data_IF_434673036759
#
_entry.id   IF_434673036759
#
_cell.length_a   1.000
_cell.length_b   1.000
_cell.length_c   1.000
_cell.angle_alpha   90.00
_cell.angle_beta   90.00
_cell.angle_gamma   90.00
#
_symmetry.space_group_name_H-M   'P 1'
#
loop_
_entity.id
_entity.type
_entity.pdbx_description
1 polymer ?
#
# COMPACT_ATOMS: atom_id res chain seq x y z
N UNK A 1 -20.61 5.24 22.32
CA UNK A 1 -20.50 4.90 20.34
C UNK A 1 -20.28 3.98 19.92
N UNK A 2 -20.74 3.11 19.12
CA UNK A 2 -20.53 2.15 18.40
C UNK A 2 -19.52 2.81 17.04
N UNK A 3 -18.36 3.08 17.10
CA UNK A 3 -17.38 2.81 15.86
C UNK A 3 -17.99 2.01 15.22
N UNK A 4 -18.86 2.20 14.20
CA UNK A 4 -18.45 1.83 12.98
C UNK A 4 -17.28 0.87 12.48
N UNK A 5 -17.19 -0.02 12.22
CA UNK A 5 -16.17 -1.34 12.29
C UNK A 5 -15.71 -0.71 10.97
N UNK A 6 -14.33 -0.13 10.53
CA UNK A 6 -14.10 -0.23 9.09
C UNK A 6 -14.00 -1.56 8.55
N UNK A 7 -14.37 -1.30 7.23
CA UNK A 7 -14.95 -2.85 6.21
C UNK A 7 -13.65 -2.64 4.97
N UNK A 8 -12.90 -3.11 4.95
CA UNK A 8 -12.25 -3.34 3.57
C UNK A 8 -13.03 -3.42 2.08
N UNK A 9 -12.56 -2.62 0.90
CA UNK A 9 -13.60 -3.16 0.02
C UNK A 9 -13.75 -4.68 -0.44
N UNK A 10 -14.34 -4.94 -1.22
CA UNK A 10 -14.56 -6.49 -1.66
C UNK A 10 -13.07 -6.55 -2.75
N UNK A 11 -13.33 -5.70 -3.59
CA UNK A 11 -12.07 -5.59 -4.53
C UNK A 11 -10.50 -5.44 -3.85
N UNK A 12 -10.32 -4.74 -2.94
CA UNK A 12 -8.98 -4.70 -1.91
C UNK A 12 -8.91 -5.99 -1.13
N UNK A 13 -10.07 -6.34 -0.41
CA UNK A 13 -9.64 -7.84 0.07
C UNK A 13 -9.51 -8.91 -1.02
N UNK A 14 -9.82 -8.85 -2.14
CA UNK A 14 -9.88 -9.96 -3.39
C UNK A 14 -8.03 -9.78 -3.87
N UNK A 15 -7.58 -8.65 -4.04
CA UNK A 15 -6.19 -8.64 -4.56
C UNK A 15 -5.40 -8.18 -3.77
N UNK A 16 -5.66 -7.95 -2.39
CA UNK A 16 -4.53 -7.53 -1.85
C UNK A 16 -3.94 -8.44 -0.62
N UNK A 17 -2.94 -8.60 -0.08
CA UNK A 17 -2.51 -9.33 0.91
C UNK A 17 -2.75 -8.30 1.97
N UNK A 18 -3.35 -8.43 3.11
CA UNK A 18 -3.31 -7.68 4.50
C UNK A 18 -1.75 -7.87 5.29
N UNK A 19 -1.13 -6.88 5.57
CA UNK A 19 0.32 -6.91 6.37
C UNK A 19 0.17 -6.53 7.44
N UNK A 20 0.00 -5.09 7.44
CA UNK A 20 -0.26 -4.77 9.07
C UNK A 20 -1.43 -3.47 9.09
N UNK A 21 -1.13 -2.54 10.26
CA UNK A 21 -2.22 -1.94 10.72
C UNK A 21 -1.28 -0.36 11.11
N UNK A 22 -0.88 0.68 10.24
CA UNK A 22 -0.56 1.65 11.19
C UNK A 22 -1.20 2.22 11.92
N UNK A 23 -1.04 3.38 12.59
CA UNK A 23 -2.02 4.28 13.16
C UNK A 23 -3.38 4.43 12.23
N UNK A 24 -3.17 5.10 11.02
CA UNK A 24 -4.45 5.44 10.55
C UNK A 24 -4.86 4.33 9.46
N UNK A 25 -3.56 3.60 8.51
CA UNK A 25 -3.91 2.84 7.46
C UNK A 25 -3.94 1.65 7.47
N UNK A 26 -4.66 0.73 6.88
CA UNK A 26 -4.46 -0.65 6.82
C UNK A 26 -3.58 -0.96 5.57
N UNK A 27 -1.91 -1.29 5.74
CA UNK A 27 -1.20 -1.59 4.16
C UNK A 27 -1.66 -3.13 3.95
N UNK A 28 -1.47 -2.85 2.69
CA UNK A 28 -2.07 -4.47 1.95
C UNK A 28 -0.91 -4.21 0.94
N UNK A 29 -0.56 -5.77 0.57
CA UNK A 29 0.30 -6.10 -0.43
C UNK A 29 -0.62 -6.41 -1.42
N UNK A 30 -0.06 -5.53 -2.93
CA UNK A 30 -0.97 -6.09 -4.20
C UNK A 30 -0.64 -7.81 -4.37
N UNK A 31 -1.71 -8.60 -5.00
CA UNK A 31 -1.24 -9.77 -4.97
C UNK A 31 -0.63 -9.76 -6.59
N UNK A 32 0.19 -9.27 -6.91
CA UNK A 32 0.81 -9.20 -8.23
C UNK A 32 2.58 -8.57 -7.61
N UNK A 33 3.26 -10.55 -8.33
CA UNK A 33 4.47 -10.09 -8.34
C UNK A 33 5.50 -8.94 -9.56
N UNK A 34 4.69 -8.90 -10.11
CA UNK A 34 5.27 -8.18 -11.26
C UNK A 34 6.15 -6.72 -10.63
N UNK A 35 5.55 -6.34 -9.67
CA UNK A 35 6.33 -5.05 -9.04
C UNK A 35 5.91 -5.00 -7.61
N UNK A 36 6.95 -4.84 -6.84
CA UNK A 36 6.61 -4.40 -5.48
C UNK A 36 5.76 -3.33 -4.99
N UNK A 37 4.38 -3.61 -4.65
CA UNK A 37 3.17 -3.16 -5.11
C UNK A 37 2.63 -3.32 -3.52
N UNK A 38 2.45 -2.03 -2.64
CA UNK A 38 1.68 -1.81 -1.83
C UNK A 38 0.73 -1.04 -2.19
N UNK A 39 -0.49 -0.74 -1.30
CA UNK A 39 -1.46 -0.29 -0.93
C UNK A 39 -1.82 -0.01 0.59
N UNK A 40 -1.93 1.30 0.91
CA UNK A 40 -2.35 1.93 2.08
C UNK A 40 -3.99 2.38 1.87
N UNK A 41 -4.80 1.75 3.16
CA UNK A 41 -5.93 2.10 3.11
C UNK A 41 -6.41 2.63 3.67
N UNK A 42 -6.84 4.02 4.50
CA UNK A 42 -7.29 4.90 5.22
C UNK A 42 -8.26 4.28 5.89
N UNK A 43 -8.57 4.02 7.22
CA UNK A 43 -9.45 3.37 8.27
C UNK A 43 -10.24 4.41 8.49
N UNK A 44 -10.81 5.04 7.77
CA UNK A 44 -11.98 5.92 7.90
C UNK A 44 -13.06 5.83 6.90
N UNK A 45 -14.15 5.76 7.40
CA UNK A 45 -15.60 5.16 6.29
C UNK A 45 -15.61 6.72 5.44
N UNK A 46 -16.37 6.08 4.62
CA UNK A 46 -17.14 6.72 3.82
C UNK A 46 -16.24 8.04 3.19
N UNK A 47 -14.73 7.53 3.03
CA UNK A 47 -13.36 8.66 2.25
C UNK A 47 -13.30 8.25 0.82
N UNK A 48 -13.55 8.60 0.00
CA UNK A 48 -13.02 8.61 -1.36
C UNK A 48 -11.86 9.24 -2.19
N UNK A 49 -11.51 10.44 -1.75
CA UNK A 49 -10.54 10.85 -2.07
C UNK A 49 -9.64 11.52 -0.23
N UNK A 50 -8.77 12.33 -0.34
CA UNK A 50 -7.75 12.44 0.63
C UNK A 50 -8.44 13.83 1.12
N UNK A 51 -8.73 14.44 0.52
CA UNK A 51 -9.57 15.99 0.93
C UNK A 51 -10.65 15.81 2.04
N UNK A 52 -11.26 14.33 2.11
CA UNK A 52 -12.63 14.17 2.69
C UNK A 52 -12.38 13.86 4.14
N UNK A 53 -10.76 13.46 4.16
CA UNK A 53 -10.24 13.11 5.72
C UNK A 53 -10.17 14.58 6.22
N UNK A 54 -10.38 14.45 7.46
CA UNK A 54 -9.92 15.65 8.52
C UNK A 54 -8.69 15.91 8.38
N UNK A 55 -8.04 17.11 8.80
CA UNK A 55 -6.37 17.68 8.83
C UNK A 55 -5.55 16.71 9.19
N UNK A 56 -5.81 16.37 10.56
CA UNK A 56 -5.16 15.63 11.50
C UNK A 56 -4.53 14.07 10.32
N UNK A 57 -5.94 13.68 10.14
CA UNK A 57 -5.92 12.33 9.30
C UNK A 57 -4.88 12.87 7.91
N UNK A 58 -5.09 13.90 7.07
CA UNK A 58 -4.43 14.05 5.57
C UNK A 58 -2.86 13.88 6.50
N UNK A 59 -2.63 14.73 7.78
CA UNK A 59 -0.95 14.81 7.95
C UNK A 59 -0.61 13.31 8.50
N UNK A 60 -1.52 12.79 8.92
CA UNK A 60 -1.13 11.31 9.47
C UNK A 60 -0.95 10.17 8.69
N UNK A 61 -1.76 10.20 7.88
CA UNK A 61 -1.21 9.69 5.81
C UNK A 61 -0.32 10.10 5.57
N UNK A 62 0.03 11.34 5.39
CA UNK A 62 1.31 11.63 4.79
C UNK A 62 2.61 11.24 6.03
N UNK A 63 2.50 11.06 7.09
CA UNK A 63 3.53 10.72 7.88
C UNK A 63 3.58 9.65 7.49
N UNK A 64 2.40 8.56 7.23
CA UNK A 64 2.24 6.93 6.83
C UNK A 64 3.23 6.48 5.70
N UNK A 65 2.57 7.26 5.03
CA UNK A 65 2.90 7.05 3.21
C UNK A 65 4.42 7.48 2.96
N UNK A 66 5.03 8.40 3.92
CA UNK A 66 6.68 9.10 3.46
C UNK A 66 6.81 7.57 4.32
N UNK A 67 7.10 7.34 5.62
CA UNK A 67 7.81 6.55 6.32
C UNK A 67 7.49 4.84 5.00
N UNK A 68 6.80 4.66 5.13
CA UNK A 68 6.33 3.17 4.35
C UNK A 68 7.09 3.36 2.65
N UNK A 69 7.08 4.65 2.18
CA UNK A 69 8.33 4.89 0.89
C UNK A 69 9.40 4.57 1.04
N UNK A 70 9.85 5.29 1.78
CA UNK A 70 11.24 5.36 2.55
C UNK A 70 12.12 3.92 2.84
N UNK A 71 11.30 3.15 3.98
CA UNK A 71 11.42 1.19 4.17
C UNK A 71 11.18 0.69 2.81
N UNK A 72 10.33 0.75 2.06
CA UNK A 72 10.12 0.51 0.58
C UNK A 72 11.21 0.11 -0.26
N UNK A 73 11.71 1.72 -0.45
CA UNK A 73 13.00 2.36 -1.10
C UNK A 73 14.44 1.48 -0.87
N UNK A 74 14.16 1.43 0.72
CA UNK A 74 15.63 0.85 1.34
C UNK A 74 15.43 -0.63 1.39
N UNK A 75 14.23 -1.44 1.55
CA UNK A 75 13.80 -2.73 1.52
C UNK A 75 14.63 -3.55 -0.06
N UNK A 76 13.82 -2.78 -0.95
CA UNK A 76 14.05 -3.27 -2.36
C UNK A 76 14.85 -2.80 -2.96
N UNK A 77 15.77 -1.95 -2.89
CA UNK A 77 16.85 -1.02 -3.49
C UNK A 77 16.45 -0.51 -4.49
N UNK A 78 14.71 0.40 -4.39
CA UNK A 78 14.60 0.76 -5.75
C UNK A 78 14.98 1.87 -6.25
N UNK A 79 14.83 2.34 -7.96
CA UNK A 79 15.07 3.54 -8.15
C UNK A 79 14.19 4.35 -8.50
N UNK A 80 13.02 4.31 -8.49
CA UNK A 80 11.84 5.16 -8.52
C UNK A 80 10.55 4.96 -7.44
N UNK A 81 10.17 5.67 -6.85
CA UNK A 81 8.99 5.35 -5.50
C UNK A 81 7.55 6.31 -6.68
N UNK A 82 6.65 5.21 -7.49
CA UNK A 82 5.79 5.68 -7.78
C UNK A 82 4.38 6.07 -6.27
N UNK A 83 3.74 7.23 -6.59
CA UNK A 83 2.81 6.62 -5.21
C UNK A 83 1.56 7.66 -6.00
N UNK A 84 0.64 6.78 -5.46
CA UNK A 84 -1.05 7.47 -6.22
C UNK A 84 -2.16 7.06 -5.44
N UNK A 85 -2.98 8.48 -5.52
CA UNK A 85 -4.25 8.04 -5.48
C UNK A 85 -5.62 8.03 -6.49
N UNK A 86 -5.68 6.86 -7.52
CA UNK A 86 -6.85 7.16 -8.43
C UNK A 86 -8.44 6.67 -8.25
N UNK A 87 -8.77 5.08 -7.59
CA UNK A 87 -9.86 5.12 -7.30
C UNK A 87 -11.01 5.28 -8.28
N UNK A 88 -10.74 5.07 -9.50
CA UNK A 88 -11.59 5.43 -10.90
C UNK A 88 -12.70 3.82 -10.55
N UNK A 89 -12.40 3.08 -10.35
CA UNK A 89 -12.91 1.27 -10.07
C UNK A 89 -13.61 1.09 -8.70
N UNK A 90 -12.96 1.15 -7.83
CA UNK A 90 -12.98 0.85 -6.62
C UNK A 90 -12.75 2.03 -5.87
N UNK A 91 -13.89 3.10 -5.04
CA UNK A 91 -14.67 3.88 -4.34
C UNK A 91 -13.44 3.97 -2.82
N UNK A 92 -13.65 3.65 -2.22
CA UNK A 92 -12.83 3.10 -0.85
C UNK A 92 -11.63 3.91 -1.05
N UNK A 93 -11.12 4.70 -0.84
CA UNK A 93 -9.96 5.91 -0.70
C UNK A 93 -8.65 4.46 -0.16
N UNK A 94 -7.94 4.47 -1.29
CA UNK A 94 -6.86 4.07 -0.82
C UNK A 94 -5.80 4.20 -1.99
N UNK A 95 -4.13 4.71 -1.58
CA UNK A 95 -3.17 4.89 -2.39
C UNK A 95 -2.06 3.93 -1.90
N UNK A 96 -1.61 3.47 -3.87
CA UNK A 96 -0.72 3.07 -4.36
C UNK A 96 0.37 3.17 -4.04
N UNK A 97 1.84 2.65 -3.85
CA UNK A 97 2.91 2.79 -3.23
C UNK A 97 3.55 1.72 -3.69
N UNK A 98 4.62 1.82 -5.15
CA UNK A 98 4.71 0.94 -5.96
C UNK A 98 6.68 1.29 -5.78
N UNK A 99 7.18 0.36 -5.93
CA UNK A 99 8.72 0.71 -6.15
C UNK A 99 9.08 -0.01 -7.39
N UNK A 100 9.73 0.92 -8.25
CA UNK A 100 9.87 0.80 -9.87
C UNK A 100 11.55 1.20 -9.86
N UNK A 101 12.26 0.37 -11.31
CA UNK A 101 13.27 0.35 -11.99
C UNK A 101 13.52 0.09 -13.20
N UNK A 102 14.44 0.68 -14.06
CA UNK A 102 14.36 0.75 -15.21
C UNK A 102 14.33 -0.51 -15.96
N UNK A 103 14.33 -1.26 -15.46
CA UNK A 103 13.91 -2.78 -15.78
C UNK A 103 12.88 -4.00 -15.97
N UNK A 104 11.91 -2.76 -14.86
CA UNK A 104 10.94 -3.48 -14.19
C UNK A 104 9.94 -3.48 -15.82
N UNK A 105 9.13 -4.45 -16.05
CA UNK A 105 8.35 -4.70 -17.45
C UNK A 105 7.42 -3.46 -18.09
N UNK A 106 7.50 -2.61 -17.52
CA UNK A 106 6.55 -1.17 -17.91
C UNK A 106 7.08 -0.18 -17.80
N UNK A 107 8.30 -0.36 -17.33
CA UNK A 107 9.16 1.22 -17.36
C UNK A 107 9.35 1.52 -18.72
N UNK A 108 8.94 2.96 -18.83
CA UNK A 108 8.75 4.19 -18.16
C UNK A 108 7.06 4.65 -17.61
N UNK A 109 6.30 3.52 -18.51
CA UNK A 109 4.81 3.83 -18.17
C UNK A 109 4.54 3.47 -16.79
N UNK A 110 3.45 3.88 -16.82
CA UNK A 110 2.29 3.92 -15.35
C UNK A 110 1.95 2.05 -15.55
N UNK A 111 2.32 1.49 -14.32
CA UNK A 111 1.78 -0.22 -14.14
C UNK A 111 0.27 -0.56 -14.65
N UNK A 112 -0.23 0.39 -14.49
CA UNK A 112 -1.67 0.08 -14.35
C UNK A 112 -2.18 -0.41 -15.37
N UNK A 113 -2.85 -1.83 -15.73
CA UNK A 113 -3.24 -2.13 -17.00
C UNK A 113 -2.14 -2.36 -18.13
N UNK A 114 -0.83 -2.26 -17.94
CA UNK A 114 -0.31 -2.87 -18.63
C UNK A 114 0.14 -4.20 -18.84
N UNK A 115 -0.36 -5.31 -17.72
CA UNK A 115 0.18 -6.32 -17.71
C UNK A 115 -0.97 -7.62 -16.98
N UNK A 116 -1.37 -8.29 -16.72
CA UNK A 116 -2.42 -9.34 -16.03
C UNK A 116 -1.68 -9.68 -14.41
N UNK A 117 -2.15 -9.19 -13.48
CA UNK A 117 -2.19 -9.75 -12.39
C UNK A 117 -1.00 -10.68 -12.05
N UNK A 118 -0.14 -11.13 -11.49
CA UNK A 118 0.81 -12.52 -10.94
C UNK A 118 0.47 -12.36 -9.88
N UNK A 119 -0.07 -13.60 -8.95
CA UNK A 119 0.16 -13.85 -7.92
C UNK A 119 1.63 -14.27 -7.04
N UNK A 120 1.83 -13.78 -5.87
CA UNK A 120 2.87 -14.20 -5.27
C UNK A 120 2.56 -15.79 -4.42
N UNK A 121 3.95 -16.61 -5.05
CA UNK A 121 4.05 -17.98 -4.43
C UNK A 121 3.85 -18.33 -2.74
N UNK A 122 3.81 -18.88 -2.12
CA UNK A 122 3.71 -18.78 -0.33
C UNK A 122 5.44 -18.68 -0.15
N UNK A 123 6.44 -19.03 -1.20
CA UNK A 123 7.71 -18.61 -0.79
C UNK A 123 8.46 -17.50 -0.75
N UNK A 124 7.62 -16.83 -2.42
CA UNK A 124 7.72 -15.72 -2.00
C UNK A 124 7.04 -14.60 -1.76
N UNK A 125 6.10 -15.28 -0.95
CA UNK A 125 5.63 -13.98 0.03
C UNK A 125 5.99 -14.75 1.31
N UNK A 126 6.37 -15.22 1.91
CA UNK A 126 7.44 -15.84 3.09
C UNK A 126 8.97 -14.85 2.98
N UNK A 127 9.49 -15.34 1.98
CA UNK A 127 10.39 -14.45 1.73
C UNK A 127 10.23 -12.40 1.69
N UNK A 128 9.37 -11.66 1.24
CA UNK A 128 9.02 -10.85 1.01
C UNK A 128 8.78 -10.39 2.20
N UNK A 129 7.90 -11.41 3.57
CA UNK A 129 7.30 -10.62 4.60
C UNK A 129 8.31 -10.97 5.55
N UNK A 130 9.57 -11.94 5.77
CA UNK A 130 10.82 -12.03 6.07
C UNK A 130 11.69 -11.13 6.37
N UNK A 131 11.76 -10.57 5.37
CA UNK A 131 12.57 -8.97 4.98
C UNK A 131 11.78 -7.93 5.24
N UNK A 132 10.96 -7.49 5.28
CA UNK A 132 9.95 -6.17 4.84
C UNK A 132 9.40 -6.20 6.52
N UNK A 133 8.96 -7.18 7.02
CA UNK A 133 8.01 -6.90 8.08
C UNK A 133 9.27 -6.53 9.90
N UNK A 134 10.41 -6.89 10.08
CA UNK A 134 11.18 -6.31 10.83
C UNK A 134 11.07 -4.93 10.83
N UNK A 135 11.25 -4.04 9.32
CA UNK A 135 11.59 -2.66 8.93
C UNK A 135 10.30 -2.10 9.34
N UNK A 136 9.01 -2.32 8.88
CA UNK A 136 7.87 -2.19 9.61
C UNK A 136 7.35 -2.23 11.28
N UNK A 137 7.86 -2.64 11.69
CA UNK A 137 7.84 -2.84 12.56
C UNK A 137 8.29 -1.95 13.69
N UNK A 138 9.36 -1.47 13.52
CA UNK A 138 10.50 -0.31 14.09
C UNK A 138 9.66 0.92 14.13
N UNK A 139 8.76 1.13 13.02
CA UNK A 139 7.91 2.40 12.23
C UNK A 139 6.45 2.32 13.05
N UNK A 140 5.96 0.94 12.77
CA UNK A 140 4.15 1.07 13.38
C UNK A 140 4.02 0.93 14.94
N UNK A 141 5.06 0.25 15.57
CA UNK A 141 5.35 0.55 17.16
C UNK A 141 6.40 1.45 17.23
N UNK A 142 5.78 2.47 17.50
CA UNK A 142 7.25 3.54 18.24
C UNK A 142 7.30 3.36 19.62
N UNK A 143 8.84 2.97 19.64
CA UNK A 143 9.24 2.92 21.29
C UNK A 143 9.16 3.87 22.17
#
# INVERSE_FOLDING_TARGET
MMTKDFELHADLQRDGIVLADFPLCRLLLCNDSNYPWFIMVPRVEGVKDIYQMNWQQQQQFLNESSALSEILMQCFHGEKMNVGALGNVTPQLHIHHIVRFAADPSWPKPIWGQLPLKPYSDSELAELKGKLMPMLNEVIIPS
#
